data_IF_969409430855
#
_entry.id   IF_969409430855
#
_cell.length_a   1.000
_cell.length_b   1.000
_cell.length_c   1.000
_cell.angle_alpha   90.00
_cell.angle_beta   90.00
_cell.angle_gamma   90.00
#
_symmetry.space_group_name_H-M   'P 1'
#
loop_
_entity.id
_entity.type
_entity.pdbx_description
1 polymer ?
#
# COMPACT_ATOMS: atom_id res chain seq x y z
N UNK A 1 0.94 -33.87 1.43
CA UNK A 1 0.59 -33.79 3.50
C UNK A 1 -0.90 -33.08 3.68
N UNK A 2 -1.74 -33.90 3.82
CA UNK A 2 -3.11 -33.77 4.04
C UNK A 2 -3.89 -33.41 5.29
N UNK A 3 -4.22 -31.77 5.77
CA UNK A 3 -4.67 -31.36 6.88
C UNK A 3 -4.94 -30.40 6.96
N UNK A 4 -6.06 -30.15 8.11
CA UNK A 4 -6.31 -28.70 8.23
C UNK A 4 -5.12 -27.32 8.37
N UNK A 5 -5.57 -25.98 7.48
CA UNK A 5 -4.64 -25.16 7.44
C UNK A 5 -5.27 -24.24 8.48
N UNK A 6 -4.70 -23.13 8.74
CA UNK A 6 -5.00 -21.93 9.18
C UNK A 6 -4.01 -21.01 8.48
N UNK A 7 -4.48 -19.40 8.96
CA UNK A 7 -4.01 -18.24 7.79
C UNK A 7 -2.36 -18.32 9.10
N UNK A 8 -2.14 -18.55 10.00
CA UNK A 8 -0.99 -18.44 10.19
C UNK A 8 0.34 -19.32 8.95
N UNK A 9 -0.13 -20.57 8.83
CA UNK A 9 0.45 -21.48 7.88
C UNK A 9 0.47 -20.51 6.58
N UNK A 10 -0.68 -20.04 6.38
CA UNK A 10 -0.32 -19.09 4.91
C UNK A 10 0.62 -18.01 4.76
N UNK A 11 0.98 -17.58 5.91
CA UNK A 11 1.74 -16.06 6.24
C UNK A 11 3.17 -16.71 6.24
N UNK A 12 3.36 -18.32 7.00
CA UNK A 12 4.53 -18.47 7.25
C UNK A 12 5.42 -19.19 5.59
N UNK A 13 4.36 -19.68 5.19
CA UNK A 13 4.77 -20.19 3.41
C UNK A 13 5.24 -19.08 2.49
N UNK A 14 4.33 -17.95 2.29
CA UNK A 14 4.93 -16.76 1.87
C UNK A 14 5.79 -16.00 2.50
N UNK A 15 6.38 -16.12 3.73
CA UNK A 15 7.20 -15.42 4.20
C UNK A 15 8.54 -16.34 3.79
N UNK A 16 8.25 -17.83 3.86
CA UNK A 16 9.75 -18.28 3.52
C UNK A 16 10.03 -18.59 1.79
N UNK A 17 9.48 -18.38 0.97
CA UNK A 17 9.31 -17.90 -0.29
C UNK A 17 9.87 -16.70 -0.86
N UNK A 18 9.17 -15.24 0.24
CA UNK A 18 9.78 -13.96 -0.38
C UNK A 18 10.99 -14.29 0.45
N UNK A 19 11.83 -14.91 1.78
CA UNK A 19 13.02 -14.73 1.81
C UNK A 19 14.18 -15.67 1.06
N UNK A 20 13.70 -16.42 0.27
CA UNK A 20 14.60 -17.13 -0.58
C UNK A 20 14.17 -16.13 -1.66
N UNK A 21 13.52 -15.49 -1.99
CA UNK A 21 13.93 -14.29 -3.60
C UNK A 21 14.56 -13.20 -2.60
N UNK A 22 14.57 -12.84 -1.57
CA UNK A 22 14.90 -11.79 -0.98
C UNK A 22 15.15 -11.74 0.50
N UNK A 23 16.43 -12.54 1.10
CA UNK A 23 17.26 -12.63 1.83
C UNK A 23 17.12 -11.60 2.63
N UNK A 24 17.54 -10.48 2.24
CA UNK A 24 18.17 -9.38 3.02
C UNK A 24 17.04 -8.44 3.28
N UNK A 25 15.80 -8.74 3.30
CA UNK A 25 14.37 -8.07 3.50
C UNK A 25 13.82 -8.53 4.48
N UNK A 26 13.57 -7.38 5.07
CA UNK A 26 12.98 -7.37 6.79
C UNK A 26 11.70 -7.30 6.77
N UNK A 27 10.69 -7.70 5.89
CA UNK A 27 9.81 -7.74 5.57
C UNK A 27 8.63 -8.85 6.52
N UNK A 28 7.90 -8.46 7.46
CA UNK A 28 7.02 -9.49 8.06
C UNK A 28 6.21 -9.56 7.58
N UNK A 29 5.46 -10.42 6.62
CA UNK A 29 4.17 -10.42 5.79
C UNK A 29 2.85 -11.00 6.67
N UNK A 30 3.22 -11.78 7.77
CA UNK A 30 1.96 -11.75 8.86
C UNK A 30 2.29 -10.38 9.76
N UNK A 31 2.45 -9.45 9.94
CA UNK A 31 2.57 -8.18 10.42
C UNK A 31 1.84 -7.19 9.43
N UNK A 32 2.17 -7.52 7.95
CA UNK A 32 1.39 -7.11 6.96
C UNK A 32 0.17 -7.20 6.70
N UNK A 33 -0.25 -8.77 7.07
CA UNK A 33 -1.16 -9.14 6.58
C UNK A 33 -2.23 -9.46 7.19
N UNK A 34 -1.67 -9.33 8.86
CA UNK A 34 -2.99 -9.30 9.56
C UNK A 34 -3.88 -8.30 9.46
N UNK A 35 -4.14 -7.06 9.60
CA UNK A 35 -4.69 -5.91 9.45
C UNK A 35 -5.33 -6.10 8.69
N UNK A 36 -5.21 -6.62 7.25
CA UNK A 36 -6.39 -7.08 5.97
C UNK A 36 -7.34 -7.94 6.31
N UNK A 37 -6.93 -9.16 7.17
CA UNK A 37 -7.78 -9.87 7.31
C UNK A 37 -8.32 -10.35 8.74
N UNK A 38 -7.71 -9.47 9.59
CA UNK A 38 -8.52 -9.44 10.91
C UNK A 38 -9.30 -7.89 11.18
N UNK A 39 -9.25 -6.94 10.73
CA UNK A 39 -9.88 -5.68 11.06
C UNK A 39 -11.05 -5.60 10.17
N UNK A 40 -11.89 -5.04 10.48
CA UNK A 40 -13.27 -5.25 9.64
C UNK A 40 -13.41 -3.39 9.12
N UNK A 41 -13.31 -4.09 7.48
CA UNK A 41 -13.30 -3.10 6.80
C UNK A 41 -12.58 -2.80 5.87
N UNK A 42 -12.04 -1.62 4.96
CA UNK A 42 -10.99 -1.47 4.39
C UNK A 42 -10.41 0.06 4.22
N UNK A 43 -8.91 0.47 4.34
CA UNK A 43 -8.78 2.14 4.09
C UNK A 43 -8.86 2.61 2.48
N UNK A 44 -9.26 3.56 3.21
CA UNK A 44 -9.63 4.80 2.23
C UNK A 44 -8.23 5.51 2.29
N UNK A 45 -7.94 5.26 0.86
CA UNK A 45 -6.80 6.40 0.84
C UNK A 45 -6.89 7.82 -0.04
N UNK A 46 -6.91 8.77 0.98
CA UNK A 46 -7.02 9.93 0.55
C UNK A 46 -5.77 10.42 -0.31
N UNK A 47 -6.01 10.83 -1.75
CA UNK A 47 -4.65 11.66 -2.19
C UNK A 47 -5.27 13.39 -2.49
N UNK A 48 -4.28 14.19 -1.34
CA UNK A 48 -4.38 15.63 -2.03
C UNK A 48 -3.20 15.86 -2.53
N UNK A 49 -2.96 17.01 -3.39
CA UNK A 49 -2.50 17.04 -4.59
C UNK A 49 -2.38 18.61 -4.69
N UNK A 50 -1.21 19.47 -4.28
CA UNK A 50 -0.47 20.75 -4.47
C UNK A 50 -0.24 20.88 -5.89
N UNK A 51 -0.99 21.56 -6.72
CA UNK A 51 -0.34 22.11 -8.30
C UNK A 51 0.53 22.98 -8.34
N UNK A 52 0.57 23.27 -7.25
CA UNK A 52 1.88 24.86 -7.42
C UNK A 52 3.24 23.57 -7.26
N UNK A 53 3.01 23.44 -6.23
CA UNK A 53 4.33 22.86 -5.79
C UNK A 53 4.60 21.53 -6.59
N UNK A 54 3.70 20.64 -6.90
CA UNK A 54 3.76 19.18 -7.36
C UNK A 54 3.89 18.32 -6.03
N UNK A 55 3.95 18.63 -5.31
CA UNK A 55 3.89 17.65 -4.09
C UNK A 55 2.64 16.80 -4.01
N UNK A 56 2.36 15.72 -3.99
CA UNK A 56 1.06 14.81 -3.43
C UNK A 56 1.24 14.46 -1.95
N UNK A 57 0.37 14.41 -1.03
CA UNK A 57 0.33 14.33 0.44
C UNK A 57 -1.46 12.67 0.06
N UNK A 58 -0.42 11.70 0.65
CA UNK A 58 -1.15 10.43 0.89
C UNK A 58 -1.52 9.91 2.49
N UNK A 59 -2.82 9.93 2.29
CA UNK A 59 -3.32 9.55 3.81
C UNK A 59 -4.06 8.18 4.18
N UNK A 60 -4.53 7.97 5.15
CA UNK A 60 -5.37 6.54 5.38
C UNK A 60 -6.78 7.25 6.21
N UNK A 61 -7.56 6.86 6.10
CA UNK A 61 -9.17 6.83 6.87
C UNK A 61 -9.94 5.99 6.70
N UNK A 62 -11.06 5.24 7.59
CA UNK A 62 -11.92 4.91 6.85
C UNK A 62 -12.86 5.41 6.12
N UNK A 63 -14.26 4.55 6.15
CA UNK A 63 -14.99 4.62 5.32
C UNK A 63 -16.25 5.79 5.53
N UNK A 64 -16.12 6.71 6.86
CA UNK A 64 -16.61 7.63 7.52
C UNK A 64 -15.87 8.63 7.40
N UNK A 65 -14.53 8.36 6.76
CA UNK A 65 -13.65 9.76 6.68
C UNK A 65 -12.82 9.98 7.85
N UNK A 66 -13.30 9.32 8.84
CA UNK A 66 -12.52 9.21 10.24
C UNK A 66 -10.93 8.83 10.29
N UNK A 67 -10.27 9.04 11.11
CA UNK A 67 -8.67 8.40 11.43
C UNK A 67 -9.13 6.79 11.77
N UNK A 68 -8.73 6.35 11.28
CA UNK A 68 -8.94 4.75 11.25
C UNK A 68 -8.18 4.24 12.90
N UNK A 69 -8.93 3.58 13.23
CA UNK A 69 -8.21 3.39 15.41
C UNK A 69 -7.23 2.28 15.12
N UNK A 70 -7.35 1.43 13.87
CA UNK A 70 -6.04 0.54 13.20
C UNK A 70 -5.52 1.16 11.67
N UNK A 71 -4.46 1.26 11.81
CA UNK A 71 -4.17 1.70 10.16
C UNK A 71 -3.35 0.39 9.79
N UNK A 72 -3.68 1.00 8.39
CA UNK A 72 -2.86 -0.84 7.56
C UNK A 72 -1.55 -0.27 6.92
N UNK A 73 -0.79 -1.39 7.04
CA UNK A 73 0.33 -1.07 5.67
C UNK A 73 -0.36 -1.10 4.29
N UNK A 74 -0.06 0.12 3.50
CA UNK A 74 -0.34 0.22 2.10
C UNK A 74 0.11 -0.05 1.04
N UNK A 75 0.32 -1.08 0.19
CA UNK A 75 0.98 -0.51 -0.81
C UNK A 75 0.58 0.28 -1.99
N UNK A 76 1.40 0.93 -2.50
CA UNK A 76 1.35 2.35 -3.30
C UNK A 76 2.09 2.32 -4.64
N UNK A 77 1.12 2.16 -5.96
CA UNK A 77 1.27 2.50 -7.08
C UNK A 77 0.61 3.47 -7.45
N UNK A 78 1.47 4.35 -8.42
CA UNK A 78 0.23 5.54 -9.34
C UNK A 78 1.54 5.24 -10.58
N UNK A 79 0.00 6.01 -11.37
CA UNK A 79 0.78 6.63 -12.82
C UNK A 79 0.65 8.07 -12.96
N UNK A 80 0.73 8.57 -13.61
CA UNK A 80 0.95 10.22 -13.78
C UNK A 80 0.82 10.27 -15.55
N UNK A 81 0.54 11.25 -15.80
CA UNK A 81 -0.07 11.89 -17.20
C UNK A 81 1.29 11.56 -18.04
N UNK A 82 2.08 11.97 -17.67
CA UNK A 82 3.93 12.10 -18.22
C UNK A 82 4.37 10.59 -18.01
N UNK A 83 4.11 9.35 -17.48
CA UNK A 83 4.37 8.63 -17.01
C UNK A 83 3.51 7.64 -16.60
N UNK A 84 2.40 7.21 -17.99
CA UNK A 84 1.26 6.64 -18.09
C UNK A 84 1.11 5.07 -17.62
N UNK A 85 2.03 4.33 -16.72
CA UNK A 85 2.65 3.21 -16.96
C UNK A 85 1.43 2.39 -16.27
N UNK A 86 -0.18 2.52 -16.81
CA UNK A 86 -0.89 1.62 -15.96
C UNK A 86 -0.37 0.05 -16.00
N UNK A 87 0.78 -0.60 -17.05
CA UNK A 87 0.65 -1.61 -16.87
C UNK A 87 1.59 -2.25 -16.04
N UNK A 88 2.52 -1.33 -14.98
CA UNK A 88 2.92 -1.80 -13.93
C UNK A 88 2.08 -1.55 -12.51
N UNK A 89 2.32 -2.43 -11.42
CA UNK A 89 1.39 -2.89 -10.42
C UNK A 89 1.75 -3.22 -9.52
N UNK A 90 3.42 -2.94 -9.79
CA UNK A 90 4.21 -3.23 -8.35
C UNK A 90 4.52 -2.01 -7.80
N UNK A 91 4.11 -2.35 -6.35
CA UNK A 91 4.38 -0.98 -5.50
C UNK A 91 5.83 -0.60 -5.46
N UNK A 92 5.67 0.91 -5.64
CA UNK A 92 6.32 1.54 -5.52
C UNK A 92 7.53 2.32 -4.18
N UNK A 93 6.00 2.07 -3.52
CA UNK A 93 6.06 3.26 -2.50
C UNK A 93 4.74 2.36 -1.06
N UNK A 94 5.19 2.70 0.00
CA UNK A 94 4.67 2.00 1.27
C UNK A 94 3.67 3.13 2.08
N UNK A 95 2.98 3.35 2.17
CA UNK A 95 2.24 4.44 3.32
C UNK A 95 2.07 2.94 4.75
N UNK A 96 3.15 3.18 5.47
CA UNK A 96 2.87 2.43 6.82
C UNK A 96 1.93 2.40 7.66
N UNK A 97 1.58 1.85 8.55
CA UNK A 97 0.49 2.18 9.56
C UNK A 97 1.03 2.99 10.95
N UNK A 98 2.62 2.80 10.44
CA UNK A 98 2.96 4.01 11.34
C UNK A 98 2.99 5.38 11.09
N UNK A 99 3.12 5.28 9.70
CA UNK A 99 3.30 7.08 8.89
C UNK A 99 1.94 7.68 9.22
N UNK A 100 1.94 9.45 9.05
CA UNK A 100 0.57 9.99 9.43
C UNK A 100 0.46 10.08 7.81
N UNK A 101 1.59 10.01 7.16
CA UNK A 101 1.70 10.20 5.59
C UNK A 101 2.48 9.99 4.58
N UNK A 102 2.13 9.47 3.81
CA UNK A 102 3.28 9.17 2.42
C UNK A 102 3.03 10.78 1.55
N UNK A 103 4.77 11.19 1.53
CA UNK A 103 4.60 12.73 0.37
C UNK A 103 4.93 11.99 -0.74
N UNK A 104 5.06 12.60 -2.29
CA UNK A 104 5.56 12.10 -3.31
C UNK A 104 5.62 13.63 -3.21
N UNK A 105 7.32 14.03 -3.92
CA UNK A 105 7.52 15.31 -4.65
C UNK A 105 7.66 15.18 -6.27
N UNK A 106 7.81 16.24 -6.89
CA UNK A 106 8.45 16.09 -8.62
C UNK A 106 7.31 15.91 -9.22
N UNK A 107 5.96 15.66 -8.85
CA UNK A 107 4.75 15.77 -10.11
C UNK A 107 4.33 16.90 -10.72
N UNK A 108 4.97 16.38 -12.08
CA UNK A 108 4.77 17.79 -13.30
C UNK A 108 3.22 18.45 -12.94
N UNK A 109 3.21 19.95 -12.45
CA UNK A 109 2.37 20.67 -11.97
C UNK A 109 1.08 20.38 -13.07
N UNK A 110 1.33 20.10 -14.17
CA UNK A 110 1.09 20.20 -15.75
C UNK A 110 -0.16 18.64 -15.53
N UNK A 111 0.38 17.15 -15.16
CA UNK A 111 0.03 15.69 -14.93
C UNK A 111 -1.17 15.92 -14.26
N UNK A 112 -2.17 14.53 -14.19
CA UNK A 112 -3.21 13.83 -13.24
C UNK A 112 -2.24 12.87 -12.46
N UNK A 113 -2.67 12.33 -11.75
CA UNK A 113 -1.91 11.67 -10.87
C UNK A 113 -3.30 10.64 -10.32
N UNK A 114 -3.07 9.31 -10.87
CA UNK A 114 -3.68 7.98 -10.33
C UNK A 114 -3.29 7.11 -9.44
N UNK A 115 -3.94 6.53 -8.48
CA UNK A 115 -3.20 5.89 -7.44
C UNK A 115 -3.79 4.94 -7.44
N UNK A 116 -3.19 3.40 -7.11
CA UNK A 116 -3.78 2.14 -6.87
C UNK A 116 -4.43 1.74 -8.86
N UNK A 117 -3.17 1.36 -9.10
CA UNK A 117 -3.19 1.25 -10.71
C UNK A 117 -3.79 -0.15 -11.24
N UNK A 118 -4.62 -0.38 -11.59
CA UNK A 118 -5.34 -1.06 -12.13
C UNK A 118 -6.42 -2.10 -10.90
N UNK A 119 -6.41 -1.41 -9.64
CA UNK A 119 -6.95 -1.92 -8.30
C UNK A 119 -6.35 -3.31 -7.86
N UNK A 120 -5.62 -3.28 -8.37
CA UNK A 120 -4.97 -4.70 -7.30
C UNK A 120 -4.26 -4.57 -6.51
#
# INVERSE_FOLDING_TARGET
>A
QFGSVTTDDLWQSLQEAHQERHPASDLNIKELMDPWIKQIGFPFVNVTRDYRTGTVIITQSNADGQEPKNRWTIPISYATKTNPFFEFTEPTLWLKSSDDNLTIHGINKDDWIIVNVQQI
#
